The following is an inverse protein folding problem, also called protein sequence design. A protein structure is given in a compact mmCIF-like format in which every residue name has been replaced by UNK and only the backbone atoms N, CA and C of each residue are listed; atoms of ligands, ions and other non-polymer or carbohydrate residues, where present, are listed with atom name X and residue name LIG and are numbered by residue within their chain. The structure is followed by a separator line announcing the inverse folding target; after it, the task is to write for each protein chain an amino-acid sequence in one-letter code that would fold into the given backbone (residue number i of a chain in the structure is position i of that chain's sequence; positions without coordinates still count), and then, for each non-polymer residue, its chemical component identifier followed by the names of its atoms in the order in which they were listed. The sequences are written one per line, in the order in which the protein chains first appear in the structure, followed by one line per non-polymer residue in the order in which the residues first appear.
data_IF_439904579570
#
_entry.id   IF_439904579570
#
_cell.length_a   1.000
_cell.length_b   1.000
_cell.length_c   1.000
_cell.angle_alpha   90.00
_cell.angle_beta   90.00
_cell.angle_gamma   90.00
#
_symmetry.space_group_name_H-M   'P 1'
#
loop_
_entity.id
_entity.type
_entity.pdbx_description
1 polymer ?
#
# COMPACT_ATOMS: atom_id res chain seq x y z
N UNK A 1 9.45 68.89 -13.27
CA UNK A 1 9.75 67.12 -13.42
C UNK A 1 9.30 66.85 -12.30
N UNK A 2 8.42 65.81 -11.79
CA UNK A 2 7.88 65.79 -10.67
C UNK A 2 8.76 63.82 -10.98
N UNK A 3 9.51 63.20 -10.02
CA UNK A 3 9.76 62.22 -9.97
C UNK A 3 8.90 60.96 -9.08
N UNK A 4 8.11 60.23 -9.94
CA UNK A 4 7.32 59.33 -8.88
C UNK A 4 8.15 58.47 -8.15
N UNK A 5 8.35 58.55 -7.22
CA UNK A 5 8.77 57.38 -6.08
C UNK A 5 8.15 56.03 -5.76
N UNK A 6 8.34 55.19 -6.80
CA UNK A 6 7.62 53.90 -6.47
C UNK A 6 8.07 53.42 -4.93
N UNK A 7 6.86 53.23 -4.50
CA UNK A 7 6.79 52.60 -2.91
C UNK A 7 7.27 51.15 -2.98
N UNK A 8 7.96 51.06 -2.91
CA UNK A 8 8.42 49.52 -2.40
C UNK A 8 8.24 49.14 -1.10
N UNK A 9 6.78 48.01 -1.50
CA UNK A 9 6.19 47.53 -0.95
C UNK A 9 6.73 46.56 -0.39
N UNK A 10 7.37 46.01 1.07
CA UNK A 10 8.27 44.64 1.70
C UNK A 10 7.14 44.18 2.13
N UNK A 11 7.37 43.34 2.18
CA UNK A 11 6.69 41.95 3.32
C UNK A 11 7.12 42.00 5.10
N UNK A 12 6.09 42.39 5.88
CA UNK A 12 6.17 42.51 7.04
C UNK A 12 7.09 41.51 8.17
N UNK A 13 7.55 41.34 9.23
CA UNK A 13 7.96 40.10 9.94
C UNK A 13 6.53 39.69 10.40
N UNK A 14 5.84 40.14 10.69
CA UNK A 14 4.27 39.86 11.68
C UNK A 14 3.56 39.04 10.41
N UNK A 15 3.74 39.22 9.11
CA UNK A 15 2.65 38.32 8.41
C UNK A 15 3.32 37.32 8.06
N UNK A 16 4.78 37.26 7.93
CA UNK A 16 5.80 35.87 7.94
C UNK A 16 5.71 34.94 8.95
N UNK A 17 5.41 35.65 10.01
CA UNK A 17 5.10 34.71 11.51
C UNK A 17 3.81 34.27 11.31
N UNK A 18 2.95 35.26 10.88
CA UNK A 18 1.35 34.37 10.95
C UNK A 18 1.57 33.38 9.95
N UNK A 19 1.70 33.79 8.61
CA UNK A 19 2.05 32.62 7.71
C UNK A 19 2.86 31.16 8.40
N UNK A 20 3.69 31.60 9.06
CA UNK A 20 4.16 29.95 9.45
C UNK A 20 3.45 29.67 10.70
N UNK A 21 2.83 30.30 11.71
CA UNK A 21 1.95 29.51 12.32
C UNK A 21 0.67 28.81 11.52
N UNK A 22 -0.03 28.97 10.71
CA UNK A 22 -0.76 29.04 9.74
C UNK A 22 -0.43 27.55 8.80
N UNK A 23 1.13 27.37 8.44
CA UNK A 23 1.57 26.66 7.78
C UNK A 23 1.84 25.14 8.77
N UNK A 24 2.34 25.97 10.21
CA UNK A 24 2.53 24.93 11.33
C UNK A 24 0.95 23.69 11.68
N UNK A 25 -0.23 24.19 11.59
CA UNK A 25 -1.24 23.95 11.92
C UNK A 25 -1.49 22.91 10.71
N UNK A 26 -1.65 23.42 9.86
CA UNK A 26 -1.97 22.83 8.56
C UNK A 26 -1.04 21.56 8.44
N UNK A 27 0.51 21.73 8.34
CA UNK A 27 1.54 20.19 8.43
C UNK A 27 1.21 19.20 9.58
N UNK A 28 0.91 19.54 10.61
CA UNK A 28 0.38 18.88 11.61
C UNK A 28 -0.72 17.74 11.57
N UNK A 29 -1.91 18.56 11.02
CA UNK A 29 -3.36 17.30 10.25
C UNK A 29 -2.70 17.03 9.15
N UNK A 30 -2.19 17.76 8.12
CA UNK A 30 -1.78 16.86 6.57
C UNK A 30 -0.89 15.70 7.01
N UNK A 31 0.16 15.85 7.34
CA UNK A 31 1.58 14.93 7.13
C UNK A 31 0.75 13.45 7.97
N UNK A 32 0.02 13.84 9.14
CA UNK A 32 -0.38 12.27 9.00
C UNK A 32 -1.67 11.29 8.76
N UNK A 33 -2.34 12.19 8.15
CA UNK A 33 -3.52 11.90 6.86
C UNK A 33 -2.74 11.24 5.87
N UNK A 34 -1.62 12.15 4.99
CA UNK A 34 -0.89 11.75 4.00
C UNK A 34 -0.12 10.31 4.10
N UNK A 35 0.18 10.15 4.92
CA UNK A 35 1.17 9.01 5.80
C UNK A 35 -0.14 7.80 5.81
N UNK A 36 -1.34 7.67 6.54
CA UNK A 36 -2.11 7.07 6.00
C UNK A 36 -2.68 6.47 4.88
N UNK A 37 -3.10 7.71 3.91
CA UNK A 37 -3.16 7.55 2.62
C UNK A 37 -2.13 6.64 1.63
N UNK A 38 -0.84 7.22 1.95
CA UNK A 38 0.51 6.46 1.16
C UNK A 38 0.50 4.47 1.72
N UNK A 39 0.03 4.66 3.09
CA UNK A 39 0.11 3.18 3.99
C UNK A 39 -1.20 2.43 3.10
N UNK A 40 -2.12 3.04 2.53
CA UNK A 40 -3.29 2.47 2.21
C UNK A 40 -3.36 2.09 0.48
N UNK A 41 -2.55 3.06 -0.02
CA UNK A 41 -1.78 2.78 -1.91
C UNK A 41 -1.18 1.49 -1.57
N UNK A 42 -0.31 1.18 -0.49
CA UNK A 42 0.98 0.44 -0.70
C UNK A 42 0.62 -1.41 -0.52
N UNK A 43 -1.09 -1.09 0.61
CA UNK A 43 -1.94 -2.02 0.74
C UNK A 43 -2.61 -2.30 -0.17
N UNK A 44 -3.40 -1.91 -0.78
CA UNK A 44 -4.03 -1.47 -1.69
C UNK A 44 -3.32 -2.45 -3.43
N UNK A 45 -2.06 -2.27 -3.47
CA UNK A 45 -1.07 -2.60 -4.31
C UNK A 45 -0.85 -4.67 -3.78
N UNK A 46 -0.83 -4.64 -2.66
CA UNK A 46 -0.27 -6.02 -2.49
C UNK A 46 -1.68 -6.90 -2.33
N UNK A 47 -3.11 -6.05 -2.20
CA UNK A 47 -4.51 -6.73 -2.35
C UNK A 47 -4.67 -6.90 -3.30
N UNK A 48 -4.24 -6.12 -4.61
CA UNK A 48 -4.63 -6.87 -5.94
C UNK A 48 -4.17 -8.04 -6.51
N UNK A 49 -2.79 -7.68 -6.12
CA UNK A 49 -2.21 -8.93 -6.27
C UNK A 49 -2.47 -10.08 -5.27
N UNK A 50 -2.92 -10.37 -4.45
CA UNK A 50 -3.68 -11.18 -3.70
C UNK A 50 -5.09 -11.50 -4.09
N UNK A 51 -5.99 -10.55 -4.70
CA UNK A 51 -6.84 -11.04 -5.53
C UNK A 51 -6.50 -12.06 -7.16
N UNK A 52 -5.71 -11.83 -7.11
CA UNK A 52 -5.33 -12.64 -8.37
C UNK A 52 -4.52 -14.16 -8.27
N UNK A 53 -3.66 -13.76 -7.28
CA UNK A 53 -3.17 -15.11 -6.80
C UNK A 53 -4.26 -16.31 -6.23
N UNK A 54 -5.43 -15.65 -5.43
CA UNK A 54 -6.07 -16.29 -5.00
C UNK A 54 -7.16 -16.62 -6.25
N UNK A 55 -7.53 -16.27 -7.80
CA UNK A 55 -8.09 -16.30 -8.47
C UNK A 55 -6.81 -17.70 -9.59
N UNK A 56 -5.73 -17.43 -9.19
CA UNK A 56 -4.87 -18.07 -10.16
C UNK A 56 -5.04 -19.95 -8.98
N UNK A 57 -4.95 -20.00 -8.01
CA UNK A 57 -5.07 -20.59 -6.79
C UNK A 57 -6.07 -21.34 -7.12
N UNK A 58 -7.35 -21.41 -7.48
CA UNK A 58 -9.03 -21.87 -7.83
C UNK A 58 -8.74 -22.29 -9.24
N UNK A 59 -8.06 -21.98 -10.02
CA UNK A 59 -7.84 -22.17 -11.29
C UNK A 59 -6.66 -23.23 -11.25
N UNK A 60 -5.75 -23.38 -10.40
CA UNK A 60 -4.53 -24.75 -10.33
C UNK A 60 -5.65 -25.56 -9.84
N UNK A 61 -6.50 -25.70 -8.62
CA UNK A 61 -6.91 -26.46 -7.84
C UNK A 61 -8.74 -27.23 -8.91
N UNK A 62 -8.51 -25.96 -9.88
CA UNK A 62 -9.52 -26.95 -11.04
C UNK A 62 -9.02 -27.85 -11.73
N UNK A 63 -8.26 -27.35 -12.01
CA UNK A 63 -7.14 -28.34 -13.33
C UNK A 63 -6.60 -29.72 -12.53
N UNK A 64 -5.96 -29.38 -11.29
CA UNK A 64 -5.11 -30.64 -10.77
C UNK A 64 -5.77 -31.50 -9.47
N UNK A 65 -6.92 -30.55 -8.78
CA UNK A 65 -7.50 -31.30 -7.96
C UNK A 65 -6.51 -31.14 -6.54
N UNK A 66 -5.52 -30.14 -6.55
CA UNK A 66 -4.63 -29.40 -5.16
C UNK A 66 -4.84 -28.49 -5.53
N UNK A 67 -4.76 -27.88 -4.26
CA UNK A 67 -4.26 -26.48 -3.96
C UNK A 67 -2.41 -26.42 -4.38
N UNK A 68 -2.01 -24.91 -4.66
CA UNK A 68 -1.09 -24.39 -5.02
C UNK A 68 0.23 -24.54 -3.35
N UNK A 69 1.16 -25.05 -3.74
CA UNK A 69 2.23 -24.86 -2.32
C UNK A 69 2.49 -22.82 -2.22
N UNK A 70 2.79 -22.56 -3.09
CA UNK A 70 3.14 -20.91 -3.57
C UNK A 70 3.07 -20.48 -4.47
N UNK A 71 3.30 -18.92 -4.56
CA UNK A 71 2.93 -18.14 -6.21
C UNK A 71 4.23 -18.53 -6.90
N UNK A 72 4.96 -19.09 -6.91
CA UNK A 72 6.09 -19.67 -7.94
C UNK A 72 5.67 -20.87 -8.81
N UNK A 73 4.20 -21.41 -8.00
CA UNK A 73 3.88 -22.78 -8.67
C UNK A 73 2.94 -22.25 -9.53
N UNK A 74 2.07 -21.28 -9.12
CA UNK A 74 1.29 -20.39 -10.22
C UNK A 74 1.77 -19.29 -11.43
N UNK A 75 3.12 -19.33 -11.33
CA UNK A 75 3.50 -18.48 -12.35
C UNK A 75 4.39 -19.60 -13.40
N UNK A 76 4.94 -20.57 -12.79
CA UNK A 76 5.13 -21.89 -13.38
C UNK A 76 4.31 -22.47 -14.34
N UNK A 77 2.60 -22.55 -13.58
CA UNK A 77 2.05 -22.88 -14.52
C UNK A 77 1.10 -22.01 -15.26
N UNK A 78 1.27 -20.76 -15.40
CA UNK A 78 0.93 -19.89 -16.39
C UNK A 78 -0.80 -19.46 -16.18
N UNK A 79 -0.64 -19.50 -14.90
CA UNK A 79 -1.92 -18.74 -14.12
C UNK A 79 -1.53 -17.62 -13.29
N UNK A 80 -0.82 -17.07 -13.08
CA UNK A 80 -0.32 -15.98 -12.88
C UNK A 80 1.10 -15.06 -13.20
N UNK A 81 1.00 -14.36 -13.45
CA UNK A 81 1.99 -13.61 -13.35
C UNK A 81 2.52 -12.07 -12.77
N UNK A 82 3.49 -11.83 -11.66
CA UNK A 82 3.59 -11.25 -10.87
C UNK A 82 5.03 -10.18 -11.41
N UNK A 83 4.17 -9.01 -11.42
CA UNK A 83 5.74 -7.59 -12.18
C UNK A 83 6.88 -7.72 -11.08
N UNK A 84 7.86 -8.09 -11.57
CA UNK A 84 9.33 -7.75 -11.19
C UNK A 84 9.60 -6.77 -9.79
N UNK A 85 8.63 -5.74 -10.06
CA UNK A 85 8.79 -4.50 -9.19
C UNK A 85 7.63 -5.13 -7.87
N UNK A 86 6.42 -5.85 -8.25
CA UNK A 86 5.98 -6.31 -6.80
C UNK A 86 6.78 -7.28 -6.43
N UNK A 87 7.01 -8.43 -6.83
CA UNK A 87 8.08 -9.36 -6.39
C UNK A 87 9.12 -8.67 -5.56
N UNK A 88 9.67 -7.38 -5.89
CA UNK A 88 10.94 -6.51 -4.90
C UNK A 88 10.51 -6.20 -3.93
N UNK A 89 9.04 -5.83 -3.93
CA UNK A 89 8.02 -5.11 -2.80
C UNK A 89 7.80 -6.29 -1.97
N UNK A 90 6.88 -6.86 -2.28
CA UNK A 90 6.19 -7.99 -1.61
C UNK A 90 6.97 -9.28 -1.39
N UNK A 91 6.58 -10.06 -0.23
CA UNK A 91 6.77 -11.58 -0.70
C UNK A 91 5.46 -11.95 0.08
N UNK A 92 4.91 -13.08 -0.90
CA UNK A 92 3.41 -13.72 -0.91
C UNK A 92 3.96 -15.04 -0.63
N UNK A 93 2.61 -15.04 0.77
CA UNK A 93 2.82 -16.63 1.18
C UNK A 93 1.52 -16.85 1.09
N UNK A 94 1.40 -18.71 0.42
CA UNK A 94 -0.32 -18.80 0.12
C UNK A 94 -0.12 -20.30 1.21
N UNK A 95 -1.42 -20.07 1.91
CA UNK A 95 -1.85 -21.56 2.99
C UNK A 95 -3.58 -21.71 2.43
N UNK A 96 -3.76 -22.32 1.07
CA UNK A 96 -5.30 -22.37 0.79
C UNK A 96 -5.61 -23.94 0.87
N UNK A 97 -6.69 -24.11 1.14
CA UNK A 97 -7.02 -26.15 1.43
C UNK A 97 -8.62 -25.76 0.97
N UNK A 98 -9.09 -26.90 1.23
CA UNK A 98 -10.83 -27.14 0.79
C UNK A 98 -11.78 -26.56 2.00
N UNK A 99 -11.29 -26.18 2.76
CA UNK A 99 -11.63 -26.17 4.39
C UNK A 99 -11.19 -24.26 4.45
N UNK A 100 -10.88 -23.55 3.48
CA UNK A 100 -9.96 -22.34 3.40
C UNK A 100 -8.55 -22.29 3.52
N UNK A 101 -8.65 -20.87 4.29
CA UNK A 101 -7.14 -20.74 4.06
C UNK A 101 -6.59 -19.20 4.48
N UNK A 102 -5.42 -18.92 4.08
CA UNK A 102 -4.77 -17.67 4.22
C UNK A 102 -3.68 -16.92 3.02
N UNK A 103 -3.83 -16.32 2.44
CA UNK A 103 -2.65 -15.20 1.64
C UNK A 103 -2.05 -14.61 2.60
N UNK A 104 -0.54 -14.41 2.65
CA UNK A 104 -0.65 -13.40 3.32
C UNK A 104 0.78 -12.36 2.38
N UNK A 105 0.87 -11.21 2.22
CA UNK A 105 1.90 -10.70 1.69
C UNK A 105 2.59 -9.81 2.83
N UNK A 106 3.74 -9.79 2.89
CA UNK A 106 4.61 -9.17 3.94
C UNK A 106 5.64 -8.19 2.66
N UNK A 107 6.20 -6.95 3.45
CA UNK A 107 6.49 -5.91 2.69
C UNK A 107 8.39 -6.47 2.98
N UNK A 108 8.56 -5.89 1.78
CA UNK A 108 10.33 -5.78 1.76
C UNK A 108 11.24 -4.38 2.13
N UNK A 109 12.43 -4.85 2.28
CA UNK A 109 13.27 -3.30 2.27
C UNK A 109 13.14 -2.40 1.04
N UNK A 110 12.70 -2.85 -0.13
CA UNK A 110 12.37 -2.02 -0.75
C UNK A 110 11.15 -1.43 -1.13
N UNK A 111 10.34 -1.85 -0.57
CA UNK A 111 9.28 -1.09 -0.43
C UNK A 111 9.18 0.33 0.20
N UNK A 112 8.82 1.08 -0.36
CA UNK A 112 9.21 2.85 0.45
C UNK A 112 8.21 3.16 1.94
N UNK A 113 7.66 2.11 2.22
CA UNK A 113 7.00 2.35 2.88
C UNK A 113 7.55 1.46 4.56
N UNK A 114 8.56 0.81 4.10
CA UNK A 114 9.81 0.14 5.25
C UNK A 114 8.79 -1.24 5.45
N UNK A 115 9.76 -2.43 5.37
CA UNK A 115 10.12 -4.05 5.77
C UNK A 115 9.08 -4.22 7.02
N UNK A 116 8.28 -5.50 6.39
CA UNK A 116 7.59 -6.23 7.33
C UNK A 116 6.25 -5.66 7.93
N UNK A 117 5.90 -5.04 7.05
CA UNK A 117 3.82 -5.21 7.04
C UNK A 117 3.44 -6.10 6.20
N UNK A 118 2.38 -6.38 7.28
CA UNK A 118 1.77 -7.80 6.59
C UNK A 118 0.16 -7.16 6.31
N UNK A 119 0.05 -7.40 5.05
CA UNK A 119 -1.77 -7.47 4.54
C UNK A 119 -2.07 -9.09 4.39
N UNK A 120 -3.04 -9.21 5.30
CA UNK A 120 -3.74 -10.87 5.15
C UNK A 120 -4.96 -10.75 4.12
N UNK A 121 -5.03 -12.21 4.15
CA UNK A 121 -6.21 -12.26 3.17
C UNK A 121 -6.56 -13.54 3.64
N UNK A 122 -7.71 -13.79 4.39
CA UNK A 122 -8.44 -15.08 4.74
C UNK A 122 -9.45 -15.28 3.89
N UNK A 123 -9.13 -16.28 3.66
CA UNK A 123 -10.40 -16.44 2.37
C UNK A 123 -11.61 -17.57 2.81
N UNK A 124 -11.65 -17.71 4.13
CA UNK A 124 -12.83 -18.28 4.85
C UNK A 124 -13.71 -17.20 5.06
N UNK A 125 -13.78 -15.70 5.36
CA UNK A 125 -14.57 -14.83 5.47
C UNK A 125 -14.49 -14.01 4.24
N UNK A 126 -13.53 -14.25 3.79
CA UNK A 126 -13.14 -13.42 2.19
C UNK A 126 -13.01 -11.78 2.51
N UNK A 127 -12.43 -11.40 3.54
CA UNK A 127 -11.96 -10.15 3.99
C UNK A 127 -10.31 -10.12 4.37
N UNK A 128 -9.75 -8.89 3.84
CA UNK A 128 -8.41 -8.61 4.24
C UNK A 128 -8.15 -7.83 5.85
N UNK A 129 -7.38 -8.21 6.42
CA UNK A 129 -6.81 -7.51 7.52
C UNK A 129 -5.28 -7.43 7.30
N UNK A 130 -4.54 -6.45 8.89
CA UNK A 130 -3.41 -6.08 8.55
C UNK A 130 -3.15 -4.49 7.63
N UNK A 131 -2.05 -4.37 7.53
CA UNK A 131 -1.36 -3.18 6.82
C UNK A 131 -2.47 -1.83 6.34
N UNK A 132 -2.94 -1.28 5.89
CA UNK A 132 -3.59 0.11 5.46
C UNK A 132 -5.12 -0.72 5.71
N UNK A 133 -5.37 -1.17 6.58
CA UNK A 133 -6.78 -1.88 6.92
C UNK A 133 -7.14 -0.54 8.55
N UNK A 134 -8.66 -0.71 8.40
CA UNK A 134 -8.86 0.22 9.14
C UNK A 134 -8.74 -0.51 10.66
N UNK A 135 -8.88 -1.47 10.69
CA UNK A 135 -8.34 -2.18 11.89
C UNK A 135 -7.41 -2.28 12.62
N UNK A 136 -6.28 -1.27 12.02
CA UNK A 136 -5.10 -0.91 13.00
C UNK A 136 -5.09 0.57 13.45
N UNK A 137 -6.13 0.87 13.48
CA UNK A 137 -6.20 2.54 14.16
C UNK A 137 -7.15 1.93 16.02
#
# INVERSE_FOLDING_TARGET
MIRSKKSKSGFTMIEIMVVVVIVAILAAIALPIYLKYVQSSYASEARTVMSNVQNAAKMYYQTRGIWPSDVEELERSGHLDVSRSTKMKWSFDVQLSDQGGRITATSTEEMSGGAGHQVVYDADIGKFTGYGSSEEE
#
